data_IF_757889772050
#
_entry.id   IF_757889772050
#
_cell.length_a   1.000
_cell.length_b   1.000
_cell.length_c   1.000
_cell.angle_alpha   90.00
_cell.angle_beta   90.00
_cell.angle_gamma   90.00
#
_symmetry.space_group_name_H-M   'P 1'
#
loop_
_entity.id
_entity.type
_entity.pdbx_description
1 polymer ?
#
# COMPACT_ATOMS: atom_id res chain seq x y z
N UNK A 1 16.33 -8.77 -29.37
CA UNK A 1 16.85 -8.47 -28.46
C UNK A 1 15.45 -8.26 -27.87
N UNK A 2 14.38 -9.38 -26.69
CA UNK A 2 13.25 -9.46 -27.02
C UNK A 2 12.16 -8.28 -26.01
N UNK A 3 10.85 -8.18 -26.24
CA UNK A 3 10.24 -7.38 -25.34
C UNK A 3 9.82 -7.77 -24.61
N UNK A 4 10.00 -8.83 -23.95
CA UNK A 4 9.53 -9.70 -22.81
C UNK A 4 10.19 -9.62 -21.51
N UNK A 5 11.17 -8.99 -21.20
CA UNK A 5 11.94 -8.53 -19.80
C UNK A 5 11.73 -7.35 -19.72
N UNK A 6 11.10 -6.28 -19.93
CA UNK A 6 10.87 -5.17 -19.48
C UNK A 6 9.52 -5.47 -18.46
N UNK A 7 9.09 -5.88 -17.42
CA UNK A 7 8.48 -5.06 -16.34
C UNK A 7 8.75 -3.92 -16.46
N UNK A 8 7.72 -2.96 -16.59
CA UNK A 8 8.28 -1.58 -16.97
C UNK A 8 8.76 -0.95 -15.46
N UNK A 9 9.50 0.12 -15.43
CA UNK A 9 10.19 0.42 -14.39
C UNK A 9 8.93 1.21 -13.85
N UNK A 10 8.04 1.61 -14.33
CA UNK A 10 7.33 2.31 -14.41
C UNK A 10 5.98 1.53 -13.38
N UNK A 11 5.64 0.12 -13.78
CA UNK A 11 5.16 -0.86 -12.90
C UNK A 11 5.72 -1.10 -11.71
N UNK A 12 7.03 -1.15 -11.87
CA UNK A 12 7.72 -1.91 -10.27
C UNK A 12 7.51 -0.96 -9.07
N UNK A 13 7.79 0.90 -10.06
CA UNK A 13 7.20 2.15 -9.30
C UNK A 13 5.73 2.08 -8.90
N UNK A 14 5.32 1.66 -9.45
CA UNK A 14 3.56 1.28 -9.31
C UNK A 14 3.56 0.91 -8.04
N UNK A 15 3.76 -0.62 -8.75
CA UNK A 15 3.42 -2.16 -7.41
C UNK A 15 4.58 -1.52 -5.53
N UNK A 16 5.80 -0.90 -5.84
CA UNK A 16 6.18 -0.59 -4.52
C UNK A 16 5.61 0.66 -3.78
N UNK A 17 4.89 1.42 -4.59
CA UNK A 17 4.22 2.71 -3.86
C UNK A 17 2.59 2.26 -3.34
N UNK A 18 2.12 1.54 -3.98
CA UNK A 18 1.19 0.11 -3.51
C UNK A 18 1.24 -0.37 -2.12
N UNK A 19 1.97 -0.86 -1.92
CA UNK A 19 2.40 -1.76 -1.47
C UNK A 19 3.02 -1.09 0.10
N UNK A 20 3.65 -0.03 -0.42
CA UNK A 20 4.09 0.67 0.80
C UNK A 20 2.54 1.91 1.46
N UNK A 21 1.87 2.41 0.63
CA UNK A 21 0.71 2.98 0.42
C UNK A 21 -0.48 1.88 1.26
N UNK A 22 -0.78 0.76 0.87
CA UNK A 22 -1.45 0.26 1.75
C UNK A 22 -1.33 -0.30 2.83
N UNK A 23 0.24 -0.69 3.04
CA UNK A 23 0.65 -1.11 4.24
C UNK A 23 0.27 -0.20 5.45
N UNK A 24 0.97 1.53 5.17
CA UNK A 24 0.86 2.18 5.82
C UNK A 24 -0.89 3.26 6.45
N UNK A 25 -1.45 2.92 5.44
CA UNK A 25 -3.19 2.81 5.49
C UNK A 25 -3.32 1.88 6.66
N UNK A 26 -3.29 0.40 6.54
CA UNK A 26 -3.57 -0.59 7.47
C UNK A 26 -2.76 -0.29 8.71
N UNK A 27 -1.84 0.08 9.25
CA UNK A 27 -1.30 0.42 10.28
C UNK A 27 -1.28 1.89 10.84
N UNK A 28 -1.71 2.86 10.14
CA UNK A 28 -2.08 3.94 10.22
C UNK A 28 -3.97 4.11 11.02
N UNK A 29 -4.74 3.78 10.05
CA UNK A 29 -5.97 3.63 10.24
C UNK A 29 -6.37 4.77 9.31
N UNK A 30 -5.75 4.93 7.79
CA UNK A 30 -6.24 6.49 6.77
C UNK A 30 -6.82 5.92 5.71
N UNK A 31 -7.87 6.25 5.35
CA UNK A 31 -8.27 6.11 4.32
C UNK A 31 -7.69 6.90 3.43
N UNK A 32 -7.37 7.01 1.75
CA UNK A 32 -6.68 8.11 1.03
C UNK A 32 -7.98 9.13 0.59
N UNK A 33 -7.08 10.07 0.08
CA UNK A 33 -7.99 11.22 -0.70
C UNK A 33 -8.60 10.53 -2.34
N UNK A 34 -9.39 10.63 -2.30
CA UNK A 34 -9.46 10.39 -4.38
C UNK A 34 -8.78 11.22 -5.36
N UNK A 35 -8.16 12.24 -4.73
CA UNK A 35 -7.61 12.89 -5.41
C UNK A 35 -6.67 14.05 -5.08
N UNK A 36 -5.07 13.56 -4.32
CA UNK A 36 -4.01 14.60 -3.77
C UNK A 36 -2.84 14.84 -5.00
N UNK A 37 -2.82 15.89 -5.92
CA UNK A 37 -2.16 16.21 -6.93
C UNK A 37 -0.81 15.56 -6.18
N UNK A 38 0.16 15.59 -7.42
CA UNK A 38 1.41 15.16 -6.92
C UNK A 38 2.52 16.40 -6.86
N UNK A 39 2.90 16.85 -5.45
CA UNK A 39 3.71 17.89 -5.05
C UNK A 39 4.46 18.19 -5.91
N UNK A 40 4.56 19.35 -6.95
CA UNK A 40 5.66 19.43 -8.04
C UNK A 40 6.91 20.19 -6.98
N UNK A 41 7.01 20.56 -6.30
CA UNK A 41 8.11 21.10 -5.26
C UNK A 41 9.57 20.11 -5.07
N UNK A 42 8.76 18.67 -5.21
CA UNK A 42 9.46 17.66 -4.71
C UNK A 42 10.04 17.00 -6.85
N UNK A 43 9.40 17.95 -7.01
CA UNK A 43 10.69 17.21 -8.91
C UNK A 43 11.66 18.29 -8.42
N UNK A 44 11.78 19.36 -8.31
CA UNK A 44 12.49 20.20 -7.94
C UNK A 44 14.26 19.51 -7.22
N UNK A 45 13.76 18.82 -6.45
CA UNK A 45 14.77 18.29 -5.66
C UNK A 45 14.96 16.52 -5.66
N UNK A 46 15.87 16.22 -5.87
CA UNK A 46 16.00 14.32 -6.26
C UNK A 46 15.98 13.76 -4.43
N UNK A 47 16.90 14.88 -3.89
CA UNK A 47 16.59 14.09 -2.26
C UNK A 47 15.15 13.97 -1.58
N UNK A 48 14.66 15.19 -2.03
CA UNK A 48 13.06 15.05 -1.39
C UNK A 48 12.05 13.98 -2.18
N UNK A 49 12.78 13.61 -3.56
CA UNK A 49 11.91 12.72 -4.12
C UNK A 49 12.48 11.10 -3.82
N UNK A 50 13.70 10.53 -2.99
CA UNK A 50 13.97 9.99 -2.56
C UNK A 50 13.50 9.39 -1.77
N UNK A 51 13.17 10.69 -0.33
CA UNK A 51 12.70 10.44 0.41
C UNK A 51 11.35 10.29 0.68
N UNK A 52 10.39 10.81 -0.18
CA UNK A 52 9.40 11.09 -0.88
C UNK A 52 8.42 9.48 -1.20
N UNK A 53 9.32 8.66 -1.65
CA UNK A 53 8.95 7.44 -2.76
C UNK A 53 9.22 6.40 -2.17
N UNK A 54 10.81 6.72 -0.96
CA UNK A 54 11.83 5.66 -0.63
C UNK A 54 12.03 4.73 -1.54
N UNK A 55 11.78 3.34 -0.83
CA UNK A 55 12.30 2.35 -2.34
C UNK A 55 11.67 2.22 -3.60
N UNK A 56 10.51 2.83 -3.55
CA UNK A 56 10.26 3.03 -5.11
C UNK A 56 11.12 3.74 -6.00
N UNK A 57 11.91 5.19 -5.78
CA UNK A 57 12.99 5.93 -6.08
C UNK A 57 13.83 5.06 -7.05
N UNK A 58 14.41 3.82 -6.31
CA UNK A 58 14.83 3.31 -7.49
C UNK A 58 14.75 3.07 -8.64
N UNK A 59 13.37 2.25 -8.99
CA UNK A 59 12.31 2.10 -10.56
C UNK A 59 11.96 3.66 -10.76
N UNK A 60 11.65 4.86 -10.00
CA UNK A 60 11.34 6.35 -10.73
C UNK A 60 12.88 6.87 -11.56
N UNK A 61 14.05 6.55 -10.77
CA UNK A 61 15.29 6.80 -11.40
C UNK A 61 16.00 6.68 -12.58
N UNK A 62 15.50 5.56 -12.85
CA UNK A 62 15.71 4.39 -14.16
C UNK A 62 14.31 5.06 -14.83
N UNK A 63 13.61 5.66 -14.82
CA UNK A 63 12.61 5.63 -16.24
C UNK A 63 13.10 6.96 -16.96
N UNK A 64 12.17 7.07 -18.26
CA UNK A 64 12.63 8.36 -19.16
C UNK A 64 11.29 9.26 -18.57
N UNK A 65 11.91 10.53 -19.02
CA UNK A 65 11.00 11.60 -18.39
C UNK A 65 9.65 11.81 -18.95
N UNK A 66 9.47 10.88 -19.66
CA UNK A 66 8.00 10.64 -19.81
C UNK A 66 6.95 9.69 -18.89
N UNK A 67 8.28 8.39 -18.64
CA UNK A 67 7.78 7.75 -17.94
C UNK A 67 7.63 8.58 -16.28
N UNK A 68 8.59 8.93 -15.80
CA UNK A 68 8.14 9.82 -14.90
C UNK A 68 6.96 10.85 -14.94
N UNK A 69 6.74 11.02 -15.52
CA UNK A 69 5.56 12.11 -15.72
C UNK A 69 4.31 11.18 -15.61
N UNK A 70 4.34 9.70 -16.23
CA UNK A 70 3.39 9.09 -16.11
C UNK A 70 2.94 8.69 -14.84
N UNK A 71 4.41 7.92 -13.88
CA UNK A 71 3.97 7.68 -12.98
C UNK A 71 3.76 8.82 -12.07
N UNK A 72 3.91 10.15 -11.82
CA UNK A 72 3.53 11.35 -11.00
C UNK A 72 1.85 11.41 -11.55
N UNK A 73 1.81 11.48 -12.36
CA UNK A 73 0.19 11.77 -13.22
C UNK A 73 -0.72 10.36 -12.42
N UNK A 74 -0.52 9.38 -12.37
CA UNK A 74 -0.41 8.38 -12.01
C UNK A 74 -0.99 8.43 -10.26
N UNK A 75 0.22 8.50 -9.61
CA UNK A 75 0.79 9.17 -8.28
C UNK A 75 -0.86 9.96 -7.96
N UNK A 76 -1.34 10.57 -8.55
CA UNK A 76 -2.38 11.60 -8.09
C UNK A 76 -3.95 10.75 -8.28
N UNK A 77 -3.84 9.21 -8.26
CA UNK A 77 -5.14 8.73 -8.47
C UNK A 77 -5.14 7.42 -7.48
N UNK A 78 -4.05 7.27 -6.96
CA UNK A 78 -3.35 5.99 -6.26
C UNK A 78 -4.64 5.90 -5.36
N UNK A 79 -4.83 6.56 -4.73
CA UNK A 79 -5.51 6.69 -3.61
C UNK A 79 -7.11 6.40 -3.74
N UNK A 80 -7.70 6.91 -4.66
CA UNK A 80 -9.52 6.17 -5.30
C UNK A 80 -9.08 4.48 -5.36
N UNK A 81 -7.72 4.25 -5.85
CA UNK A 81 -7.89 3.06 -6.73
C UNK A 81 -7.49 1.81 -5.10
N UNK A 82 -6.48 2.79 -4.25
CA UNK A 82 -5.95 1.77 -3.00
C UNK A 82 -7.52 1.73 -2.16
N UNK A 83 -8.23 2.60 -2.33
CA UNK A 83 -9.44 2.62 -1.41
C UNK A 83 -10.57 1.54 -1.87
N UNK A 84 -10.52 1.37 -3.16
CA UNK A 84 -11.44 0.37 -4.02
C UNK A 84 -10.84 -1.06 -3.68
N UNK A 85 -9.94 -1.43 -3.89
CA UNK A 85 -8.83 -2.33 -3.76
C UNK A 85 -9.15 -3.02 -1.83
N UNK A 86 -9.26 -1.86 -1.32
CA UNK A 86 -9.65 -2.21 0.31
C UNK A 86 -10.80 -2.59 0.85
N UNK A 87 -11.86 -2.12 -0.39
CA UNK A 87 -13.25 -1.65 0.42
C UNK A 87 -13.79 -0.47 1.18
N UNK A 88 -12.89 0.24 0.93
CA UNK A 88 -12.86 2.05 2.01
C UNK A 88 -13.60 2.26 0.87
N UNK A 89 -13.93 3.42 2.24
CA UNK A 89 -14.59 4.63 1.59
C UNK A 89 -13.54 5.82 1.91
N UNK A 90 -13.35 6.74 0.45
CA UNK A 90 -12.70 7.98 0.66
C UNK A 90 -12.20 8.97 2.00
N UNK A 91 -11.82 9.39 1.91
CA UNK A 91 -11.32 10.39 3.18
C UNK A 91 -12.55 11.70 2.92
N UNK A 92 -12.73 11.94 1.81
CA UNK A 92 -13.87 12.70 1.33
C UNK A 92 -15.33 12.80 1.63
N UNK A 93 -15.68 11.53 1.35
CA UNK A 93 -16.72 10.90 1.50
C UNK A 93 -17.09 10.32 2.89
N UNK A 94 -16.00 10.56 3.97
CA UNK A 94 -16.04 9.67 4.99
C UNK A 94 -16.80 10.65 6.23
N UNK A 95 -17.76 10.17 6.69
CA UNK A 95 -18.37 11.26 7.88
C UNK A 95 -17.29 10.99 9.30
N UNK A 96 -17.28 12.80 9.69
CA UNK A 96 -15.97 12.58 10.99
C UNK A 96 -16.07 11.81 12.44
N UNK A 97 -15.46 10.90 12.31
CA UNK A 97 -15.31 10.19 13.65
C UNK A 97 -16.71 8.69 13.30
N UNK A 98 -16.77 8.31 12.12
CA UNK A 98 -16.69 7.37 11.73
C UNK A 98 -15.57 6.02 11.49
N UNK A 99 -16.42 4.84 11.68
CA UNK A 99 -15.19 3.90 11.44
C UNK A 99 -14.80 3.81 10.20
N UNK A 100 -14.05 3.66 9.85
CA UNK A 100 -13.01 3.32 8.45
C UNK A 100 -14.04 1.72 7.87
N UNK A 101 -14.96 1.65 6.86
CA UNK A 101 -15.03 0.09 6.31
C UNK A 101 -14.02 -0.51 5.45
N UNK A 102 -13.64 -1.64 5.81
CA UNK A 102 -12.23 -2.40 5.47
C UNK A 102 -12.58 -3.86 5.11
N UNK A 103 -12.52 -4.16 3.75
CA UNK A 103 -12.55 -5.51 3.39
C UNK A 103 -11.40 -6.40 2.72
N UNK A 104 -10.72 -6.49 3.71
CA UNK A 104 -9.55 -7.53 3.82
C UNK A 104 -9.66 -8.84 3.10
N UNK A 105 -10.37 -9.43 3.37
CA UNK A 105 -10.66 -10.33 2.94
C UNK A 105 -10.63 -10.95 1.21
N UNK A 106 -11.48 -9.70 0.94
CA UNK A 106 -11.95 -9.83 -1.11
C UNK A 106 -10.53 -9.04 -1.21
N UNK A 107 -9.79 -8.36 -0.23
CA UNK A 107 -8.15 -7.93 -0.97
C UNK A 107 -7.34 -9.18 -1.17
N UNK A 108 -7.25 -9.66 -0.33
CA UNK A 108 -6.71 -10.61 -0.13
C UNK A 108 -6.71 -12.04 -1.38
N UNK A 109 -8.29 -12.17 -1.36
CA UNK A 109 -8.78 -13.21 -2.61
C UNK A 109 -8.19 -12.41 -3.84
N UNK A 110 -8.52 -11.31 -3.96
CA UNK A 110 -8.01 -10.54 -5.32
C UNK A 110 -6.90 -9.86 -5.97
N UNK A 111 -6.13 -9.40 -4.77
CA UNK A 111 -4.50 -9.27 -5.29
C UNK A 111 -3.46 -9.95 -4.50
N UNK A 112 -3.73 -11.36 -4.35
CA UNK A 112 -2.66 -12.07 -3.66
C UNK A 112 -1.36 -12.13 -3.30
N UNK A 113 -1.23 -11.47 -4.68
CA UNK A 113 0.76 -11.02 -4.14
C UNK A 113 0.92 -9.66 -3.67
N UNK A 114 0.07 -8.70 -3.78
CA UNK A 114 -0.04 -7.33 -3.31
C UNK A 114 -0.16 -7.40 -1.86
N UNK A 115 -1.05 -8.51 -1.27
CA UNK A 115 -1.48 -8.61 0.01
C UNK A 115 -0.38 -9.22 0.85
N UNK A 116 0.17 -10.42 0.16
CA UNK A 116 1.34 -11.58 0.39
C UNK A 116 2.64 -9.86 0.75
N UNK A 117 2.78 -9.28 -0.20
CA UNK A 117 4.06 -8.17 0.17
C UNK A 117 4.02 -7.03 1.01
N UNK A 118 2.47 -6.72 1.10
CA UNK A 118 1.67 -5.75 2.39
C UNK A 118 1.85 -6.38 3.60
N UNK A 119 1.56 -8.09 3.68
CA UNK A 119 1.99 -8.57 4.85
C UNK A 119 3.54 -8.50 5.33
N UNK A 120 4.79 -8.77 4.57
CA UNK A 120 5.84 -8.82 4.61
C UNK A 120 6.45 -7.28 5.31
N UNK A 121 5.80 -6.11 4.84
CA UNK A 121 6.66 -5.45 5.04
C UNK A 121 5.79 -4.45 6.18
N UNK A 122 4.61 -4.76 6.50
CA UNK A 122 3.48 -4.87 7.96
C UNK A 122 4.89 -5.64 9.22
N UNK A 123 4.69 -6.71 8.90
CA UNK A 123 5.69 -7.65 9.86
C UNK A 123 7.02 -7.40 9.91
N UNK A 124 7.66 -6.90 8.89
CA UNK A 124 8.78 -5.80 9.04
C UNK A 124 8.98 -4.82 10.16
N UNK A 125 7.54 -3.88 9.99
CA UNK A 125 7.38 -2.50 10.50
C UNK A 125 7.21 -2.60 11.88
N UNK A 126 6.10 -3.08 12.08
CA UNK A 126 5.41 -3.33 13.44
C UNK A 126 5.92 -4.21 14.63
N UNK A 127 6.62 -5.68 14.12
CA UNK A 127 7.00 -6.63 14.64
C UNK A 127 8.69 -6.62 14.68
N UNK A 128 9.10 -5.24 14.03
CA UNK A 128 10.89 -5.30 14.19
C UNK A 128 11.96 -5.51 14.97
N UNK A 129 11.36 -5.60 16.45
CA UNK A 129 11.95 -5.97 17.29
C UNK A 129 12.03 -7.65 17.27
N UNK A 130 10.96 -8.62 16.79
CA UNK A 130 10.59 -9.71 17.20
C UNK A 130 12.11 -10.83 16.28
N UNK A 131 12.79 -11.99 16.82
CA UNK A 131 13.33 -12.93 16.37
C UNK A 131 12.66 -13.49 14.60
N UNK A 132 13.98 -13.61 13.61
CA UNK A 132 13.31 -13.99 12.30
C UNK A 132 12.49 -15.31 12.41
N UNK A 133 12.25 -16.00 13.21
CA UNK A 133 11.68 -17.45 12.82
C UNK A 133 10.57 -16.84 13.79
N UNK A 134 9.89 -16.47 14.40
CA UNK A 134 8.88 -15.44 14.79
C UNK A 134 8.19 -14.77 13.89
N UNK A 135 9.27 -13.75 13.18
CA UNK A 135 8.79 -12.88 12.09
C UNK A 135 8.06 -14.06 10.75
N UNK A 136 8.75 -15.01 10.91
CA UNK A 136 8.28 -15.62 9.81
C UNK A 136 7.16 -16.70 9.96
N UNK A 137 6.68 -17.08 11.12
CA UNK A 137 5.43 -17.21 11.82
C UNK A 137 4.68 -16.74 11.68
N UNK A 138 4.68 -15.38 11.54
CA UNK A 138 3.76 -14.30 12.01
C UNK A 138 3.63 -13.85 10.07
N UNK A 139 3.97 -14.13 9.27
CA UNK A 139 4.02 -13.59 8.00
C UNK A 139 3.44 -14.92 7.30
N UNK A 140 3.53 -16.33 7.66
CA UNK A 140 2.97 -17.29 7.33
C UNK A 140 1.47 -17.20 7.81
N UNK A 141 1.32 -17.37 9.23
CA UNK A 141 0.15 -17.02 9.27
C UNK A 141 -1.41 -16.06 9.19
N UNK A 142 -0.73 -14.73 8.44
CA UNK A 142 -0.81 -14.00 8.49
C UNK A 142 -1.67 -14.26 6.62
N UNK A 143 -0.55 -14.54 5.83
CA UNK A 143 -0.88 -14.88 4.80
C UNK A 143 -1.73 -16.10 4.53
N UNK A 144 -1.97 -17.01 5.18
CA UNK A 144 -2.86 -18.13 4.80
C UNK A 144 -4.00 -17.99 5.30
N UNK A 145 -4.60 -17.31 7.01
CA UNK A 145 -5.62 -16.60 7.34
C UNK A 145 -5.78 -15.33 7.61
N UNK A 146 -5.87 -14.77 6.37
CA UNK A 146 -6.71 -13.04 6.72
C UNK A 146 -7.31 -12.65 7.34
N UNK A 147 -8.08 -13.32 7.84
CA UNK A 147 -9.19 -13.69 9.19
C UNK A 147 -8.42 -12.95 10.23
N UNK A 148 -7.40 -13.90 10.67
CA UNK A 148 -6.74 -13.75 11.77
C UNK A 148 -5.69 -12.27 11.87
N UNK A 149 -5.36 -11.97 10.72
CA UNK A 149 -4.89 -10.98 10.25
C UNK A 149 -5.72 -9.84 10.68
N UNK A 150 -7.04 -9.52 9.88
CA UNK A 150 -7.75 -8.94 10.16
C UNK A 150 -8.21 -8.68 11.91
N UNK A 151 -8.36 -9.38 12.60
CA UNK A 151 -8.45 -9.38 13.58
C UNK A 151 -7.37 -8.58 14.85
N UNK A 152 -6.25 -9.40 14.12
CA UNK A 152 -4.65 -8.21 14.74
C UNK A 152 -5.00 -6.75 14.27
N UNK A 153 -5.77 -6.64 13.28
CA UNK A 153 -5.64 -5.19 12.79
C UNK A 153 -6.88 -4.42 13.51
N UNK A 154 -7.69 -4.95 13.94
CA UNK A 154 -8.94 -4.36 14.25
C UNK A 154 -8.56 -3.99 16.34
N UNK A 155 -7.66 -4.87 16.51
CA UNK A 155 -7.13 -4.93 18.00
C UNK A 155 -5.95 -3.60 18.00
N UNK A 156 -5.53 -3.86 16.94
CA UNK A 156 -4.47 -2.52 17.27
C UNK A 156 -4.57 -1.24 16.64
N UNK A 157 -5.70 -1.00 15.72
CA UNK A 157 -6.25 -0.06 14.82
C UNK A 157 -7.48 0.04 15.44
N UNK A 158 -8.16 0.74 16.06
CA UNK A 158 -9.70 -0.01 17.09
C UNK A 158 -10.75 1.18 16.08
N UNK A 159 -10.20 1.70 14.59
CA UNK A 159 -11.30 2.74 14.01
C UNK A 159 -11.52 1.60 12.69
N UNK A 160 -11.30 0.58 12.31
CA UNK A 160 -11.75 -0.14 11.71
C UNK A 160 -12.60 -0.60 11.58
N UNK A 161 -13.81 -0.86 10.74
CA UNK A 161 -15.22 -1.79 11.08
C UNK A 161 -14.60 -2.70 9.80
N UNK A 162 -14.37 -3.97 9.98
CA UNK A 162 -14.36 -5.13 9.62
C UNK A 162 -15.40 -5.82 8.41
N UNK A 163 -15.63 -5.49 6.81
CA UNK A 163 -16.36 -6.14 6.27
C UNK A 163 -16.23 -7.76 6.23
N UNK A 164 -17.16 -8.63 5.93
CA UNK A 164 -16.88 -10.06 5.60
C UNK A 164 -15.85 -10.99 6.18
N UNK A 165 -16.04 -10.68 8.35
CA UNK A 165 -15.47 -11.68 9.02
C UNK A 165 -16.62 -12.84 8.91
N UNK A 166 -17.12 -13.02 8.84
CA UNK A 166 -18.03 -14.03 9.17
C UNK A 166 -18.26 -15.21 8.32
#
# INVERSE_FOLDING_TARGET
MSQDQQASHLDEFKHKILVQSIAASLMEGTAHPNSWGFPSFLAEDPHMLESFFGPAFESYSKMTQTEQQQARDWYETKGALINTMLGMTSWEEQDRGSLIDLDLITFAANHLQLYSEVIDMIVERVYSNLEQDKKDILRNRFKTDPKVFATQLVANVPIYNMKNME
#
